data_IF_807758733086
#
_entry.id   IF_807758733086
#
_cell.length_a   1.000
_cell.length_b   1.000
_cell.length_c   1.000
_cell.angle_alpha   90.00
_cell.angle_beta   90.00
_cell.angle_gamma   90.00
#
_symmetry.space_group_name_H-M   'P 1'
#
loop_
_entity.id
_entity.type
_entity.pdbx_description
1 polymer ?
#
# COMPACT_ATOMS: atom_id res chain seq x y z
N UNK A 1 -11.16 -19.81 -51.91
CA UNK A 1 -10.49 -19.99 -50.36
C UNK A 1 -10.38 -18.72 -50.10
N UNK A 2 -11.32 -18.36 -48.77
CA UNK A 2 -11.51 -17.48 -47.94
C UNK A 2 -10.24 -17.43 -46.91
N UNK A 3 -9.38 -16.57 -46.82
CA UNK A 3 -8.55 -16.28 -45.78
C UNK A 3 -8.82 -15.97 -45.01
N UNK A 4 -10.24 -16.26 -44.14
CA UNK A 4 -10.82 -15.36 -43.21
C UNK A 4 -9.63 -15.26 -42.10
N UNK A 5 -8.36 -14.58 -42.03
CA UNK A 5 -7.24 -14.65 -40.65
C UNK A 5 -8.45 -13.46 -39.62
N UNK A 6 -8.91 -14.47 -38.81
CA UNK A 6 -9.70 -13.30 -37.81
C UNK A 6 -8.09 -12.95 -36.77
N UNK A 7 -8.47 -11.65 -37.20
CA UNK A 7 -7.44 -10.86 -36.45
C UNK A 7 -7.75 -10.60 -35.20
N UNK A 8 -6.83 -11.87 -34.04
CA UNK A 8 -7.27 -11.01 -32.98
C UNK A 8 -6.97 -9.44 -32.49
N UNK A 9 -7.89 -8.99 -31.67
CA UNK A 9 -7.42 -8.01 -31.40
C UNK A 9 -7.09 -7.74 -30.11
N UNK A 10 -6.07 -7.25 -30.12
CA UNK A 10 -5.05 -7.30 -28.94
C UNK A 10 -5.09 -7.08 -28.08
N UNK A 11 -4.92 -7.57 -27.23
CA UNK A 11 -4.80 -7.32 -25.35
C UNK A 11 -4.87 -6.12 -25.14
N UNK A 12 -3.20 -5.82 -25.21
CA UNK A 12 -3.31 -4.44 -25.00
C UNK A 12 -2.57 -3.68 -26.10
N UNK A 13 -3.03 -2.96 -26.91
CA UNK A 13 -2.51 -2.03 -27.96
C UNK A 13 -0.71 -1.39 -28.03
N UNK A 14 0.27 -1.36 -29.26
CA UNK A 14 1.59 -1.51 -28.62
C UNK A 14 1.88 -0.02 -28.43
N UNK A 15 0.93 1.42 -28.57
CA UNK A 15 0.94 1.95 -28.10
C UNK A 15 0.50 2.47 -26.60
N UNK A 16 -0.35 1.43 -26.00
CA UNK A 16 -0.44 1.58 -24.37
C UNK A 16 0.59 0.65 -23.50
N UNK A 17 1.51 -0.03 -24.42
CA UNK A 17 2.17 -1.44 -23.41
C UNK A 17 2.96 -0.65 -22.10
N UNK A 18 3.56 0.25 -22.39
CA UNK A 18 4.90 1.15 -21.13
C UNK A 18 3.55 1.52 -20.21
N UNK A 19 2.44 2.58 -20.59
CA UNK A 19 1.27 2.78 -19.71
C UNK A 19 1.03 1.37 -19.16
N UNK A 20 0.80 1.00 -19.50
CA UNK A 20 -0.35 -0.48 -19.16
C UNK A 20 0.18 -1.39 -18.18
N UNK A 21 1.82 -1.47 -18.37
CA UNK A 21 2.49 -2.43 -17.42
C UNK A 21 3.10 -1.40 -16.03
N UNK A 22 3.13 -0.23 -16.42
CA UNK A 22 2.90 0.77 -15.05
C UNK A 22 1.90 0.98 -14.54
N UNK A 23 0.72 0.49 -15.01
CA UNK A 23 -0.30 0.47 -14.47
C UNK A 23 -0.43 -0.95 -13.70
N UNK A 24 0.16 -1.89 -13.77
CA UNK A 24 0.54 -3.32 -13.14
C UNK A 24 0.99 -3.46 -12.85
N UNK A 25 1.93 -2.91 -12.54
CA UNK A 25 2.91 -2.09 -11.06
C UNK A 25 2.32 -1.64 -10.09
N UNK A 26 1.17 -0.69 -10.39
CA UNK A 26 0.50 0.09 -9.26
C UNK A 26 -0.42 -1.25 -8.20
N UNK A 27 -1.39 -2.60 -9.53
CA UNK A 27 -1.55 -3.12 -8.85
C UNK A 27 -0.89 -4.12 -7.72
N UNK A 28 0.12 -4.57 -8.33
CA UNK A 28 1.28 -5.45 -7.54
C UNK A 28 1.64 -4.43 -5.90
N UNK A 29 1.49 -3.23 -6.24
CA UNK A 29 1.97 -1.95 -5.16
C UNK A 29 1.13 -2.16 -4.19
N UNK A 30 -0.53 -2.29 -4.41
CA UNK A 30 -0.89 -2.29 -3.88
C UNK A 30 -1.54 -3.14 -3.09
N UNK A 31 -1.42 -4.45 -3.78
CA UNK A 31 -1.60 -5.76 -3.00
C UNK A 31 -0.19 -5.96 -1.94
N UNK A 32 1.08 -5.31 -1.84
CA UNK A 32 2.16 -5.59 -1.09
C UNK A 32 1.58 -5.04 0.04
N UNK A 33 0.92 -3.49 -0.02
CA UNK A 33 0.76 -2.57 1.12
C UNK A 33 -0.05 -2.77 2.07
N UNK A 34 -0.76 -3.53 1.07
CA UNK A 34 -2.31 -3.81 2.15
C UNK A 34 -1.81 -4.90 3.38
N UNK A 35 -0.99 -6.31 2.16
CA UNK A 35 -0.68 -7.41 3.67
C UNK A 35 0.11 -6.51 4.21
N UNK A 36 1.15 -5.38 4.19
CA UNK A 36 2.35 -5.15 4.77
C UNK A 36 1.50 -4.44 6.03
N UNK A 37 0.42 -3.52 5.79
CA UNK A 37 -0.02 -2.86 6.76
C UNK A 37 -0.94 -3.90 7.60
N UNK A 38 -1.59 -4.61 7.70
CA UNK A 38 -2.37 -6.03 8.02
C UNK A 38 -1.33 -6.42 9.45
N UNK A 39 0.04 -6.80 8.83
CA UNK A 39 0.98 -7.44 9.70
C UNK A 39 1.28 -6.28 10.80
N UNK A 40 1.17 -5.01 11.05
CA UNK A 40 1.82 -3.55 11.86
C UNK A 40 0.45 -3.99 12.90
N UNK A 41 -0.73 -4.84 12.41
CA UNK A 41 -1.33 -4.79 13.68
C UNK A 41 -0.76 -5.22 14.90
N UNK A 42 -0.44 -6.61 14.89
CA UNK A 42 0.27 -7.46 16.06
C UNK A 42 1.54 -6.67 16.28
N UNK A 43 2.37 -6.37 15.41
CA UNK A 43 3.41 -5.92 15.62
C UNK A 43 2.83 -4.34 16.83
N UNK A 44 2.47 -3.53 16.25
CA UNK A 44 1.72 -2.15 16.98
C UNK A 44 1.63 -2.69 18.33
N UNK A 45 1.04 -3.58 18.59
CA UNK A 45 0.06 -4.02 20.08
C UNK A 45 1.45 -4.54 20.77
N UNK A 46 2.44 -4.86 20.44
CA UNK A 46 3.87 -4.99 21.25
C UNK A 46 4.64 -4.40 21.30
N UNK A 47 4.97 -3.55 20.44
CA UNK A 47 5.81 -1.63 20.12
C UNK A 47 5.47 -1.01 21.24
N UNK A 48 4.24 -0.80 21.18
CA UNK A 48 3.68 0.15 21.86
C UNK A 48 3.18 -0.37 23.18
N UNK A 49 3.19 -1.27 23.39
CA UNK A 49 2.65 -2.23 24.21
C UNK A 49 0.69 -1.64 24.92
N UNK A 50 -0.04 -1.53 23.87
CA UNK A 50 -1.45 -1.22 23.82
C UNK A 50 -2.22 -2.91 23.22
N UNK A 51 -3.61 -2.47 23.75
CA UNK A 51 -4.07 -3.67 23.77
C UNK A 51 -4.57 -3.84 22.09
N UNK A 52 -5.61 -5.14 22.26
CA UNK A 52 -5.58 -5.91 20.80
C UNK A 52 -7.00 -4.36 20.61
N UNK A 53 -7.89 -3.66 21.06
CA UNK A 53 -9.01 -2.97 20.54
C UNK A 53 -8.16 -1.41 20.14
N UNK A 54 -6.62 -0.87 20.79
CA UNK A 54 -6.23 0.00 20.58
C UNK A 54 -5.09 0.02 19.25
N UNK A 55 -4.84 -1.56 18.99
CA UNK A 55 -3.89 -1.65 17.84
C UNK A 55 -4.57 -1.69 16.72
N UNK A 56 -6.21 -2.30 16.70
CA UNK A 56 -7.16 -1.96 15.61
C UNK A 56 -7.68 -0.97 14.70
N UNK A 57 -6.91 0.15 15.28
CA UNK A 57 -6.47 1.60 15.03
C UNK A 57 -5.73 1.48 13.33
N UNK A 58 -4.89 0.70 13.95
CA UNK A 58 -4.46 0.70 11.93
C UNK A 58 -5.00 0.33 11.25
N UNK A 59 -5.83 -0.87 11.53
CA UNK A 59 -7.09 -1.16 10.26
C UNK A 59 -8.01 -0.09 9.92
N UNK A 60 -8.68 0.53 10.97
CA UNK A 60 -9.50 1.54 10.97
C UNK A 60 -9.46 3.02 10.49
N UNK A 61 -7.55 3.29 10.73
CA UNK A 61 -7.44 4.07 9.73
C UNK A 61 -7.09 3.81 8.25
N UNK A 62 -6.55 2.98 7.97
CA UNK A 62 -6.14 2.10 6.75
C UNK A 62 -7.99 1.98 6.14
N UNK A 63 -8.98 1.43 6.48
CA UNK A 63 -9.90 1.30 5.92
C UNK A 63 -10.69 2.53 5.53
N UNK A 64 -10.40 3.43 7.00
CA UNK A 64 -11.36 4.59 7.04
C UNK A 64 -11.26 5.38 5.85
N UNK A 65 -10.12 5.79 5.75
CA UNK A 65 -8.99 6.18 4.68
C UNK A 65 -9.51 5.86 3.40
N UNK A 66 -9.90 4.59 3.28
CA UNK A 66 -10.46 4.28 1.93
C UNK A 66 -11.96 4.77 1.80
N UNK A 67 -12.78 4.14 2.46
CA UNK A 67 -14.02 4.51 2.84
C UNK A 67 -14.71 6.13 2.65
N UNK A 68 -13.81 6.88 3.03
CA UNK A 68 -13.34 8.60 2.87
C UNK A 68 -13.23 8.81 1.29
N UNK A 69 -11.61 8.87 1.15
CA UNK A 69 -11.45 8.99 -0.44
C UNK A 69 -11.59 8.53 -1.09
N UNK A 70 -12.39 7.16 -1.44
CA UNK A 70 -12.76 6.22 -2.61
C UNK A 70 -14.00 7.21 -3.52
N UNK A 71 -14.48 8.38 -2.36
CA UNK A 71 -15.71 9.05 -3.07
C UNK A 71 -14.56 10.55 -3.49
N UNK A 72 -13.82 11.01 -2.78
CA UNK A 72 -13.08 11.79 -3.22
C UNK A 72 -12.46 11.85 -4.48
N UNK A 73 -11.74 10.74 -5.01
CA UNK A 73 -10.86 10.28 -5.61
C UNK A 73 -12.22 9.91 -7.34
N UNK A 74 -13.41 9.97 -6.85
CA UNK A 74 -14.72 9.69 -7.89
C UNK A 74 -14.67 11.00 -8.74
N UNK A 75 -14.71 11.86 -7.50
CA UNK A 75 -15.17 12.97 -8.10
C UNK A 75 -13.74 14.13 -8.17
N UNK A 76 -12.58 13.58 -8.28
CA UNK A 76 -11.33 13.82 -9.09
C UNK A 76 -11.02 13.43 -10.54
N UNK A 77 -12.04 12.33 -10.69
CA UNK A 77 -11.76 11.72 -11.99
C UNK A 77 -12.46 12.46 -12.86
N UNK A 78 -13.88 12.88 -12.62
CA UNK A 78 -14.71 13.41 -13.53
C UNK A 78 -13.76 14.93 -14.04
N UNK A 79 -13.25 15.87 -13.11
CA UNK A 79 -12.80 16.79 -13.43
C UNK A 79 -10.93 16.49 -13.79
N UNK A 80 -10.42 15.89 -13.43
CA UNK A 80 -8.97 15.31 -13.92
C UNK A 80 -8.81 14.42 -14.86
N UNK A 81 -7.83 14.17 -15.63
CA UNK A 81 -7.06 12.87 -16.31
C UNK A 81 -6.92 11.65 -15.47
N UNK A 82 -6.78 10.98 -15.78
CA UNK A 82 -6.32 9.41 -14.95
C UNK A 82 -5.06 9.49 -15.22
N UNK A 83 -4.22 10.04 -15.85
CA UNK A 83 -2.89 10.52 -15.45
C UNK A 83 -2.80 11.16 -14.21
N UNK A 84 -3.52 12.16 -13.70
CA UNK A 84 -3.17 13.14 -12.67
C UNK A 84 -3.77 12.53 -11.40
N UNK A 85 -4.65 11.85 -11.42
CA UNK A 85 -5.50 10.93 -10.35
C UNK A 85 -4.06 9.54 -10.13
N UNK A 86 -3.79 8.68 -10.82
CA UNK A 86 -2.23 8.43 -10.68
C UNK A 86 -1.39 8.83 -10.09
N UNK A 87 -0.99 10.26 -10.75
CA UNK A 87 0.36 10.88 -10.04
C UNK A 87 -0.11 11.82 -8.47
N UNK A 88 -1.30 11.88 -8.07
CA UNK A 88 -1.45 12.49 -7.08
C UNK A 88 -1.96 11.17 -6.02
N UNK A 89 -2.32 9.68 -5.85
CA UNK A 89 -2.68 8.80 -5.30
C UNK A 89 -0.79 8.16 -5.05
N UNK A 90 0.12 8.26 -5.74
CA UNK A 90 1.23 8.13 -6.04
C UNK A 90 1.96 9.01 -5.04
N UNK A 91 2.21 10.11 -4.79
CA UNK A 91 1.76 11.39 -4.52
C UNK A 91 1.50 10.78 -2.45
N UNK A 92 0.36 11.17 -2.51
CA UNK A 92 0.03 10.49 -1.14
C UNK A 92 0.30 9.46 -0.34
N UNK A 93 0.32 8.23 -1.14
CA UNK A 93 1.74 7.44 -0.72
C UNK A 93 2.36 7.57 -0.31
N UNK A 94 3.56 8.15 -0.99
CA UNK A 94 4.91 8.35 -0.68
C UNK A 94 4.90 9.57 0.36
N UNK A 95 3.99 10.93 0.17
CA UNK A 95 4.03 11.31 1.92
C UNK A 95 3.69 10.77 2.87
N UNK A 96 2.55 9.80 3.44
CA UNK A 96 1.94 8.70 4.09
C UNK A 96 3.54 7.84 4.24
N UNK A 97 3.87 7.15 3.30
CA UNK A 97 5.43 6.28 3.65
C UNK A 97 6.59 7.54 4.48
N UNK A 98 6.68 8.62 4.03
CA UNK A 98 7.26 9.25 4.41
C UNK A 98 7.30 10.09 6.16
N UNK A 99 5.99 9.99 6.44
CA UNK A 99 5.66 10.19 7.94
C UNK A 99 5.78 9.32 8.41
N UNK A 100 5.98 7.67 8.14
CA UNK A 100 6.74 6.89 9.35
C UNK A 100 8.34 7.35 9.92
N UNK A 101 8.75 8.32 9.27
CA UNK A 101 10.08 8.24 9.93
C UNK A 101 9.81 9.41 10.81
N UNK A 102 8.99 10.66 10.86
CA UNK A 102 8.74 11.17 12.08
C UNK A 102 8.34 10.55 12.87
N UNK A 103 6.75 9.66 12.58
CA UNK A 103 6.34 8.84 13.68
C UNK A 103 7.18 8.08 14.60
N UNK A 104 8.03 7.64 13.46
CA UNK A 104 9.08 6.59 14.72
C UNK A 104 10.22 7.44 15.52
N UNK A 105 10.62 8.41 14.75
CA UNK A 105 11.69 9.43 15.82
C UNK A 105 10.89 9.89 17.14
N UNK A 106 9.56 10.13 16.97
CA UNK A 106 8.82 10.89 18.03
C UNK A 106 8.09 9.54 19.07
N UNK A 107 8.47 8.17 18.32
CA UNK A 107 7.57 6.83 19.32
C UNK A 107 5.89 6.73 19.50
N UNK A 108 5.29 7.59 18.40
CA UNK A 108 4.26 8.20 18.63
C UNK A 108 3.26 7.03 17.64
N UNK A 109 2.43 6.39 18.24
CA UNK A 109 1.07 5.40 17.53
C UNK A 109 0.32 6.33 16.74
N UNK A 110 -0.16 7.83 17.29
CA UNK A 110 -0.96 8.63 16.48
C UNK A 110 -0.48 8.78 15.52
N UNK A 111 0.78 9.37 15.34
CA UNK A 111 1.66 9.78 14.11
C UNK A 111 1.02 8.58 12.95
N UNK A 112 1.69 7.78 13.45
CA UNK A 112 1.64 6.10 12.55
C UNK A 112 0.45 6.31 12.14
N UNK A 113 -0.88 6.35 13.33
CA UNK A 113 -2.31 6.30 12.69
C UNK A 113 -2.51 7.40 11.51
N UNK A 114 -2.15 8.69 11.53
CA UNK A 114 -2.30 9.72 10.50
C UNK A 114 -0.99 9.26 9.12
N UNK A 115 -0.45 9.01 9.55
CA UNK A 115 0.70 8.54 7.92
C UNK A 115 -0.15 7.66 7.39
N UNK A 116 -0.05 6.73 8.10
CA UNK A 116 -1.58 4.85 7.86
C UNK A 116 -3.02 5.20 6.84
N UNK A 117 -3.44 6.49 7.57
CA UNK A 117 -4.68 7.48 6.54
C UNK A 117 -4.34 8.14 5.47
N UNK A 118 -3.10 8.70 5.16
CA UNK A 118 -2.47 9.41 4.08
C UNK A 118 -1.54 8.35 3.13
N UNK A 119 -0.97 7.35 3.97
CA UNK A 119 -0.70 6.12 2.70
C UNK A 119 -2.19 5.63 2.02
N UNK A 120 -3.05 5.28 2.94
CA UNK A 120 -4.13 4.49 2.71
C UNK A 120 -4.78 5.20 1.62
N UNK A 121 -5.19 6.36 1.72
CA UNK A 121 -5.82 7.41 0.81
C UNK A 121 -5.18 7.80 -0.68
N UNK A 122 -4.21 7.36 -0.72
CA UNK A 122 -3.56 7.50 -1.88
C UNK A 122 -3.44 5.93 -2.38
N UNK A 123 -3.52 5.03 -1.91
CA UNK A 123 -3.72 4.13 -2.51
C UNK A 123 -5.39 3.69 -3.17
N UNK A 124 -5.99 4.37 -2.08
CA UNK A 124 -7.69 4.30 -2.58
C UNK A 124 -7.72 5.37 -3.92
N UNK A 125 -6.73 6.27 -3.96
CA UNK A 125 -6.92 7.20 -5.40
C UNK A 125 -6.57 6.06 -6.42
N UNK A 126 -5.27 5.56 -6.30
CA UNK A 126 -4.65 4.87 -7.46
C UNK A 126 -5.84 3.76 -7.64
N UNK A 127 -6.55 2.93 -6.49
CA UNK A 127 -7.42 1.83 -6.79
C UNK A 127 -8.52 2.41 -8.05
N UNK A 128 -8.82 3.14 -7.53
CA UNK A 128 -10.61 4.14 -8.06
C UNK A 128 -9.69 4.85 -9.20
N UNK A 129 -8.70 5.14 -9.29
CA UNK A 129 -7.95 5.77 -10.74
C UNK A 129 -8.10 4.72 -12.03
N UNK A 130 -6.58 3.34 -11.71
CA UNK A 130 -6.21 2.50 -11.87
C UNK A 130 -7.33 1.36 -12.83
N UNK A 131 -7.94 1.24 -12.54
CA UNK A 131 -9.41 0.49 -12.99
C UNK A 131 -9.96 0.81 -14.19
N UNK A 132 -10.59 1.77 -14.11
CA UNK A 132 -10.71 2.86 -15.38
C UNK A 132 -9.84 3.24 -16.45
N UNK A 133 -8.68 3.28 -15.82
CA UNK A 133 -7.59 3.30 -17.22
C UNK A 133 -7.01 2.50 -17.44
N UNK A 134 -6.94 1.30 -16.67
CA UNK A 134 -7.00 -0.18 -17.72
C UNK A 134 -8.00 -0.01 -18.58
N UNK A 135 -9.02 -0.31 -18.51
CA UNK A 135 -10.27 -0.25 -19.41
C UNK A 135 -10.30 0.66 -20.35
N UNK A 136 -10.00 1.59 -20.35
CA UNK A 136 -9.50 2.65 -21.70
C UNK A 136 -8.76 2.43 -22.46
N UNK A 137 -7.47 1.78 -22.32
CA UNK A 137 -6.77 1.23 -22.71
C UNK A 137 -6.28 0.86 -24.54
N UNK A 138 -7.86 0.60 -24.80
CA UNK A 138 -8.23 -0.63 -26.29
C UNK A 138 -9.05 -0.73 -26.38
N UNK A 139 -9.27 -1.66 -27.19
CA UNK A 139 -10.77 -2.23 -27.49
C UNK A 139 -11.78 -2.52 -26.13
N UNK A 140 -12.72 -2.47 -26.44
CA UNK A 140 -13.99 -2.49 -25.65
C UNK A 140 -14.04 -4.28 -25.23
N UNK A 141 -14.26 -5.05 -26.31
CA UNK A 141 -14.07 -6.43 -26.42
C UNK A 141 -13.20 -6.64 -25.68
N UNK A 142 -11.57 -6.55 -25.28
CA UNK A 142 -10.61 -6.89 -24.83
C UNK A 142 -10.53 -6.25 -23.11
N UNK A 143 -11.36 -5.58 -22.66
CA UNK A 143 -10.90 -4.60 -21.71
C UNK A 143 -11.30 -5.45 -20.32
N UNK A 144 -11.98 -6.40 -20.52
CA UNK A 144 -12.48 -7.59 -19.04
C UNK A 144 -10.86 -8.08 -19.26
N UNK A 145 -10.71 -8.77 -20.42
CA UNK A 145 -9.37 -9.28 -20.11
C UNK A 145 -7.68 -8.86 -19.59
N UNK A 146 -8.33 -7.88 -20.38
CA UNK A 146 -6.86 -6.54 -20.10
C UNK A 146 -7.04 -6.21 -18.09
N UNK A 147 -7.90 -6.01 -17.76
CA UNK A 147 -8.47 -5.88 -16.44
C UNK A 147 -7.88 -6.77 -15.70
N UNK A 148 -8.18 -7.84 -16.01
CA UNK A 148 -8.20 -9.05 -15.09
C UNK A 148 -6.72 -9.48 -15.24
N UNK A 149 -5.69 -9.22 -16.37
CA UNK A 149 -4.60 -9.63 -16.33
C UNK A 149 -3.93 -8.80 -15.66
N UNK A 150 -4.30 -6.93 -15.05
CA UNK A 150 -3.90 -6.53 -14.17
C UNK A 150 -3.89 -6.50 -12.91
N UNK A 151 -4.73 -7.46 -12.35
CA UNK A 151 -5.44 -7.30 -11.33
C UNK A 151 -4.85 -8.59 -11.03
N UNK A 152 -4.36 -9.51 -11.73
CA UNK A 152 -3.47 -10.80 -11.16
C UNK A 152 -2.17 -10.51 -10.97
N UNK A 153 -1.76 -9.27 -10.69
CA UNK A 153 -0.64 -9.20 -9.82
C UNK A 153 -0.27 -8.64 -8.69
N UNK A 154 -1.84 -7.86 -8.76
CA UNK A 154 -1.67 -7.82 -7.18
C UNK A 154 -1.88 -8.99 -5.28
N UNK A 155 -2.41 -9.98 -6.08
CA UNK A 155 -1.57 -11.82 -5.32
C UNK A 155 -0.26 -11.62 -5.91
N UNK A 156 0.50 -11.20 -6.09
CA UNK A 156 1.79 -11.20 -6.18
C UNK A 156 2.44 -10.09 -5.34
N UNK A 157 2.27 -8.75 -5.40
CA UNK A 157 2.27 -8.13 -4.69
C UNK A 157 1.81 -9.04 -3.27
N UNK A 158 1.10 -8.50 -3.13
CA UNK A 158 0.62 -9.30 -1.65
C UNK A 158 1.64 -10.32 -1.18
N UNK A 159 1.87 -11.95 -1.48
CA UNK A 159 2.50 -11.86 -1.32
C UNK A 159 4.02 -11.60 -1.02
N UNK A 160 4.64 -10.64 -1.98
CA UNK A 160 5.70 -9.79 -1.33
C UNK A 160 5.68 -9.05 0.07
N UNK A 161 4.82 -8.55 0.18
CA UNK A 161 4.10 -7.76 1.16
C UNK A 161 4.00 -8.46 2.76
N UNK A 162 3.51 -9.74 2.33
CA UNK A 162 3.81 -10.92 3.69
C UNK A 162 5.21 -11.48 3.96
N UNK A 163 5.67 -11.23 2.70
CA UNK A 163 7.70 -11.51 2.64
C UNK A 163 8.29 -10.82 3.60
N UNK A 164 7.86 -9.07 3.07
CA UNK A 164 8.77 -8.22 3.75
C UNK A 164 8.26 -7.66 5.02
N UNK A 165 6.84 -7.55 4.83
CA UNK A 165 6.55 -8.06 6.77
C UNK A 165 7.39 -8.93 7.59
N UNK A 166 7.12 -9.84 7.04
CA UNK A 166 7.99 -11.04 8.04
C UNK A 166 9.66 -10.56 8.58
N UNK A 167 10.71 -10.29 6.94
CA UNK A 167 12.04 -10.18 7.27
C UNK A 167 12.58 -9.13 7.60
N UNK A 168 11.23 -8.06 7.66
CA UNK A 168 11.87 -6.24 7.93
C UNK A 168 11.60 -6.32 9.08
N UNK A 169 10.03 -6.51 9.83
CA UNK A 169 9.39 -5.84 10.55
C UNK A 169 9.04 -7.00 11.75
N UNK A 170 8.54 -8.35 11.28
CA UNK A 170 8.09 -9.10 11.93
C UNK A 170 9.91 -9.90 12.92
N UNK A 171 10.84 -10.07 12.15
CA UNK A 171 11.94 -10.57 12.50
C UNK A 171 12.95 -10.10 13.09
N UNK A 172 12.92 -8.51 13.43
CA UNK A 172 13.34 -7.66 14.29
C UNK A 172 12.50 -6.65 15.52
N UNK A 173 11.44 -7.94 15.84
CA UNK A 173 10.47 -7.42 17.18
C UNK A 173 11.25 -8.39 18.45
N UNK A 174 11.66 -7.54 18.96
CA UNK A 174 12.33 -8.46 20.30
C UNK A 174 11.39 -9.47 20.89
N UNK A 175 12.32 -10.77 21.41
CA UNK A 175 10.93 -11.60 21.69
C UNK A 175 10.65 -11.10 23.29
N UNK A 176 11.10 -9.82 24.29
CA UNK A 176 10.23 -10.14 25.27
C UNK A 176 9.04 -9.47 25.09
N UNK A 177 8.28 -10.41 26.25
CA UNK A 177 6.57 -10.04 26.34
C UNK A 177 6.16 -8.50 26.85
N UNK A 178 5.01 -8.19 26.73
CA UNK A 178 4.36 -7.08 27.41
C UNK A 178 4.90 -7.18 28.80
N UNK A 179 4.74 -7.89 29.82
CA UNK A 179 5.12 -7.87 31.30
C UNK A 179 6.38 -7.69 31.12
N UNK A 180 7.65 -8.40 30.64
CA UNK A 180 8.78 -8.33 30.53
C UNK A 180 9.40 -6.93 30.09
N UNK A 181 8.62 -6.36 29.28
CA UNK A 181 9.15 -5.02 28.52
C UNK A 181 8.20 -3.98 29.73
N UNK A 182 7.32 -4.42 30.55
CA UNK A 182 6.78 -3.35 31.45
C UNK A 182 8.03 -2.96 32.77
N UNK A 183 8.50 -4.25 32.80
CA UNK A 183 9.41 -3.98 33.95
C UNK A 183 10.67 -3.95 33.49
N UNK A 184 11.04 -3.49 32.20
CA UNK A 184 12.47 -3.24 31.81
C UNK A 184 13.29 -1.63 32.43
N UNK A 185 14.18 -1.33 32.51
CA UNK A 185 14.42 -0.30 32.17
C UNK A 185 14.17 0.98 31.22
N UNK A 186 13.38 1.88 31.47
CA UNK A 186 13.13 2.78 30.78
C UNK A 186 14.15 3.47 29.66
N UNK A 187 15.34 3.26 29.81
CA UNK A 187 16.37 3.75 28.59
C UNK A 187 16.73 2.14 27.68
N UNK A 188 16.86 1.09 27.99
CA UNK A 188 17.06 -0.33 27.54
C UNK A 188 15.47 -0.35 26.76
N UNK A 189 14.38 -0.58 27.17
CA UNK A 189 12.83 -0.13 26.60
C UNK A 189 12.79 0.98 25.34
N UNK A 190 13.09 2.19 25.27
CA UNK A 190 13.34 2.84 24.51
C UNK A 190 14.15 2.94 22.98
N UNK A 191 15.51 2.15 23.94
CA UNK A 191 16.74 1.64 22.30
C UNK A 191 16.06 0.67 21.51
N UNK A 192 15.15 -0.16 22.13
CA UNK A 192 14.59 -1.30 22.09
C UNK A 192 13.34 -0.93 20.69
N UNK A 193 12.57 -0.06 21.23
CA UNK A 193 11.41 0.25 20.10
C UNK A 193 11.82 1.04 19.24
N UNK A 194 13.22 2.15 19.44
CA UNK A 194 13.35 2.66 18.06
C UNK A 194 14.15 2.04 17.23
N UNK A 195 14.72 0.73 17.62
CA UNK A 195 15.16 -0.06 16.53
C UNK A 195 14.10 -0.53 16.08
N UNK A 196 13.27 -1.05 16.63
CA UNK A 196 11.75 -2.24 16.31
C UNK A 196 11.02 -0.65 14.91
N UNK A 197 10.78 0.56 15.46
CA UNK A 197 10.23 1.51 14.34
C UNK A 197 11.16 1.74 12.86
N UNK A 198 12.66 1.77 13.68
CA UNK A 198 13.25 1.96 12.73
C UNK A 198 13.34 0.56 11.38
N UNK A 199 13.14 -0.94 12.12
CA UNK A 199 12.70 -1.85 11.02
C UNK A 199 11.19 -1.96 10.57
N UNK A 200 10.43 -1.48 11.01
CA UNK A 200 8.67 -0.99 10.31
C UNK A 200 9.15 0.35 9.32
N UNK A 201 10.24 1.45 9.58
CA UNK A 201 9.96 1.92 8.41
C UNK A 201 10.80 1.66 7.12
N UNK A 202 11.76 0.82 6.96
CA UNK A 202 12.67 0.35 6.37
C UNK A 202 11.72 0.25 5.10
N UNK A 203 10.86 -0.95 5.17
CA UNK A 203 10.37 -1.44 3.88
C UNK A 203 9.47 -0.16 3.33
N UNK A 204 8.76 0.26 3.84
CA UNK A 204 7.87 1.59 3.62
C UNK A 204 8.61 2.78 2.74
N UNK A 205 9.89 3.58 3.52
CA UNK A 205 10.30 4.33 2.50
C UNK A 205 11.15 3.46 1.99
N UNK A 206 11.50 2.45 1.90
CA UNK A 206 11.93 1.62 0.38
C UNK A 206 11.25 1.72 -0.65
N UNK A 207 10.09 1.57 -0.63
CA UNK A 207 9.39 1.58 -1.72
C UNK A 207 8.76 2.86 -2.23
N UNK A 208 9.25 3.49 -1.91
CA UNK A 208 9.39 5.33 -2.15
C UNK A 208 10.05 5.03 -3.16
N UNK A 209 11.23 4.61 -2.88
CA UNK A 209 12.36 4.82 -3.84
C UNK A 209 12.12 4.13 -5.07
N UNK A 210 11.04 3.28 -5.21
CA UNK A 210 10.58 2.50 -6.52
C UNK A 210 9.20 2.78 -7.28
N UNK A 211 8.13 3.73 -6.42
CA UNK A 211 7.07 4.71 -6.74
C UNK A 211 7.53 5.73 -8.00
#
# INVERSE_FOLDING_TARGET
>A
MDNNRTSTVPIVPKQYRLPFFMLVSCFALWGLLNNMTDNLVPAFSKIFMINASESAGVQISFYGAYAVLAIFASILLEEFSYKAGVLIGLGLYMIGALCYIPAAIGQSFDIYLMAIFVLAGGLSILETTCNPFVLSMGSQETSVRRLNFAQAFNPIGSLTGIFLAKYFILAHLNDADMDTRKAMDPEQLNAIVSDELFWVCVPYVGLVAIA
#
